data_IF_449317089466
#
_entry.id   IF_449317089466
#
_cell.length_a   1.000
_cell.length_b   1.000
_cell.length_c   1.000
_cell.angle_alpha   90.00
_cell.angle_beta   90.00
_cell.angle_gamma   90.00
#
_symmetry.space_group_name_H-M   'P 1'
#
loop_
_entity.id
_entity.type
_entity.pdbx_description
1 polymer ?
#
# COMPACT_ATOMS: atom_id res chain seq x y z
N UNK A 1 -12.38 -11.81 -12.81
CA UNK A 1 -11.06 -11.99 -13.80
C UNK A 1 -9.93 -12.65 -12.90
N UNK A 2 -9.24 -13.47 -13.50
CA UNK A 2 -8.62 -14.43 -12.12
C UNK A 2 -7.18 -14.40 -12.75
N UNK A 3 -5.91 -14.13 -12.13
CA UNK A 3 -4.84 -13.94 -12.21
C UNK A 3 -4.09 -14.01 -11.22
N UNK A 4 -2.74 -13.39 -11.07
CA UNK A 4 -1.95 -13.34 -9.89
C UNK A 4 -1.24 -11.60 -9.57
N UNK A 5 -1.24 -10.97 -8.31
CA UNK A 5 -0.91 -9.76 -8.56
C UNK A 5 0.30 -9.54 -8.08
N UNK A 6 1.05 -8.83 -9.32
CA UNK A 6 2.41 -8.99 -9.55
C UNK A 6 3.20 -7.90 -8.54
N UNK A 7 2.50 -6.96 -8.50
CA UNK A 7 2.97 -5.54 -8.10
C UNK A 7 1.85 -4.62 -7.94
N UNK A 8 1.96 -3.78 -7.04
CA UNK A 8 1.20 -3.00 -6.47
C UNK A 8 1.69 -0.77 -6.38
N UNK A 9 1.40 -0.17 -6.91
CA UNK A 9 2.17 0.85 -6.84
C UNK A 9 1.12 2.29 -6.62
N UNK A 10 1.35 3.11 -6.05
CA UNK A 10 0.27 4.32 -6.04
C UNK A 10 1.52 5.75 -6.70
N UNK A 11 0.36 6.24 -7.58
CA UNK A 11 0.71 7.39 -7.74
C UNK A 11 -0.75 8.19 -7.72
N UNK A 12 0.06 9.60 -6.78
CA UNK A 12 -0.87 10.81 -6.01
C UNK A 12 -1.84 9.83 -5.35
N UNK A 13 -2.85 9.62 -6.09
CA UNK A 13 -4.39 9.07 -4.92
C UNK A 13 -5.04 8.22 -5.74
N UNK A 14 -3.96 7.27 -6.71
CA UNK A 14 -4.52 6.17 -7.63
C UNK A 14 -3.76 5.15 -7.21
N UNK A 15 -4.14 3.57 -7.49
CA UNK A 15 -3.99 2.65 -6.45
C UNK A 15 -3.83 2.12 -7.90
N UNK A 16 -2.61 1.48 -8.65
CA UNK A 16 -2.51 0.78 -9.63
C UNK A 16 -1.82 -0.64 -8.90
N UNK A 17 -3.10 -1.38 -9.44
CA UNK A 17 -2.88 -3.27 -9.17
C UNK A 17 -2.19 -3.78 -10.75
N UNK A 18 -1.03 -4.25 -10.69
CA UNK A 18 -0.51 -4.83 -11.60
C UNK A 18 -0.90 -6.73 -11.66
N UNK A 19 -1.89 -7.12 -12.48
CA UNK A 19 -2.42 -8.56 -12.15
C UNK A 19 -2.11 -9.15 -13.68
N UNK A 20 -0.97 -10.16 -13.86
CA UNK A 20 -0.62 -11.86 -14.63
C UNK A 20 -2.15 -12.55 -14.55
N UNK A 21 -2.76 -12.54 -15.78
CA UNK A 21 -4.25 -12.83 -15.37
C UNK A 21 -3.68 -14.76 -16.16
N UNK A 22 -4.54 -15.57 -15.93
CA UNK A 22 -4.04 -17.07 -16.36
C UNK A 22 -3.76 -17.21 -17.74
N UNK A 23 -4.53 -16.39 -18.71
CA UNK A 23 -4.12 -16.21 -20.29
C UNK A 23 -2.67 -15.30 -20.29
N UNK A 24 -2.17 -15.84 -19.50
CA UNK A 24 -0.95 -14.73 -19.88
C UNK A 24 -0.37 -13.62 -19.70
N UNK A 25 -1.53 -12.63 -20.02
CA UNK A 25 -1.62 -11.50 -20.39
C UNK A 25 -1.41 -10.55 -19.15
N UNK A 26 -0.68 -9.32 -19.17
CA UNK A 26 -0.74 -8.77 -18.20
C UNK A 26 -1.66 -7.13 -17.68
N UNK A 27 -2.76 -7.04 -16.88
CA UNK A 27 -3.32 -6.06 -16.87
C UNK A 27 -3.11 -5.09 -15.70
N UNK A 28 -3.46 -3.79 -15.86
CA UNK A 28 -3.42 -2.73 -14.91
C UNK A 28 -4.77 -2.45 -14.90
N UNK A 29 -4.88 -2.39 -13.25
CA UNK A 29 -5.87 -1.95 -12.94
C UNK A 29 -5.75 -0.89 -11.79
N UNK A 30 -7.00 0.06 -12.09
CA UNK A 30 -6.88 0.69 -11.52
C UNK A 30 -8.01 1.55 -10.50
N UNK A 31 -7.15 1.59 -8.77
CA UNK A 31 -8.39 2.09 -8.18
C UNK A 31 -8.33 3.81 -7.45
N UNK A 32 -9.14 3.71 -6.78
CA UNK A 32 -8.81 5.14 -5.70
C UNK A 32 -8.31 4.86 -4.65
N UNK A 33 -6.87 5.14 -4.35
CA UNK A 33 -6.55 5.11 -3.30
C UNK A 33 -6.86 6.41 -2.16
N UNK A 34 -6.84 6.11 -1.24
CA UNK A 34 -7.32 7.09 0.17
C UNK A 34 -6.86 6.70 1.41
N UNK A 35 -5.43 7.25 1.86
CA UNK A 35 -4.38 7.39 2.72
C UNK A 35 -5.35 7.03 3.97
N UNK A 36 -5.21 6.14 5.19
CA UNK A 36 -5.85 5.87 6.26
C UNK A 36 -4.82 5.63 7.62
N UNK A 37 -5.31 6.29 8.79
CA UNK A 37 -4.75 6.02 10.06
C UNK A 37 -5.71 5.52 11.42
N UNK A 38 -5.36 5.56 11.90
CA UNK A 38 -6.11 5.03 13.37
C UNK A 38 -5.79 6.58 14.45
N UNK A 39 -6.55 7.31 15.22
CA UNK A 39 -6.65 7.82 16.06
C UNK A 39 -7.32 7.40 17.31
N UNK A 40 -6.82 7.61 18.66
CA UNK A 40 -7.50 6.94 19.92
C UNK A 40 -7.26 8.17 20.76
N UNK A 41 -8.67 9.07 21.29
CA UNK A 41 -8.27 9.78 22.82
C UNK A 41 -7.44 9.36 23.77
N UNK A 42 -6.82 10.29 24.21
CA UNK A 42 -6.01 9.86 25.58
C UNK A 42 -7.04 10.75 26.78
N UNK A 43 -6.78 12.32 26.79
CA UNK A 43 -7.32 12.89 27.52
C UNK A 43 -8.42 13.85 26.97
N UNK A 44 -9.15 13.63 26.55
CA UNK A 44 -10.43 13.73 25.84
C UNK A 44 -11.11 12.85 25.21
N UNK A 45 -12.88 12.99 25.62
CA UNK A 45 -13.84 11.92 25.34
C UNK A 45 -13.27 12.00 23.58
N UNK A 46 -14.28 10.82 22.80
CA UNK A 46 -14.63 10.62 21.45
C UNK A 46 -15.27 11.63 20.80
N UNK A 47 -16.68 12.14 22.09
CA UNK A 47 -17.48 13.26 21.61
C UNK A 47 -16.85 14.50 21.67
N UNK A 48 -15.76 14.90 22.47
CA UNK A 48 -14.82 16.09 21.94
C UNK A 48 -14.35 15.47 20.68
N UNK A 49 -13.49 14.68 20.64
CA UNK A 49 -12.95 14.59 19.37
C UNK A 49 -13.08 14.48 17.97
N UNK A 50 -14.13 13.78 17.73
CA UNK A 50 -15.18 13.17 16.46
C UNK A 50 -15.68 14.79 15.76
N UNK A 51 -15.87 15.77 16.81
CA UNK A 51 -15.98 17.05 15.55
C UNK A 51 -15.13 17.60 15.27
N UNK A 52 -14.25 17.56 15.69
CA UNK A 52 -12.76 18.40 15.45
C UNK A 52 -12.04 17.64 14.04
N UNK A 53 -12.66 16.22 13.97
CA UNK A 53 -11.74 15.56 12.89
C UNK A 53 -12.94 15.88 11.76
N UNK A 54 -14.25 15.80 11.80
CA UNK A 54 -15.29 15.88 10.89
C UNK A 54 -15.24 17.20 10.44
N UNK A 55 -14.48 18.11 11.55
CA UNK A 55 -14.58 19.97 10.57
C UNK A 55 -13.15 19.92 10.05
N UNK A 56 -11.85 18.87 9.99
CA UNK A 56 -11.13 19.23 9.33
C UNK A 56 -11.33 18.85 7.77
N UNK A 57 -10.47 20.18 7.16
CA UNK A 57 -10.42 20.41 5.81
C UNK A 57 -9.63 19.34 5.06
N UNK A 58 -9.21 18.53 5.28
CA UNK A 58 -8.18 17.40 4.21
C UNK A 58 -8.59 16.23 5.14
N UNK A 59 -10.16 15.63 6.30
CA UNK A 59 -10.33 14.46 6.39
C UNK A 59 -11.32 14.14 5.66
N UNK A 60 -11.74 13.18 4.83
CA UNK A 60 -13.29 13.20 4.09
C UNK A 60 -13.56 12.37 4.54
N UNK A 61 -13.12 11.28 5.30
CA UNK A 61 -14.42 10.34 6.31
C UNK A 61 -13.49 9.46 7.33
N UNK A 62 -14.29 9.15 8.20
CA UNK A 62 -14.39 8.48 9.76
C UNK A 62 -15.36 7.46 10.10
N UNK A 63 -14.80 6.23 10.80
CA UNK A 63 -14.99 5.59 10.86
C UNK A 63 -14.73 4.88 12.42
N UNK A 64 -15.93 4.74 12.99
CA UNK A 64 -15.47 3.94 14.54
C UNK A 64 -15.29 2.31 14.79
N UNK A 65 -14.02 1.90 14.93
CA UNK A 65 -13.76 0.47 14.72
C UNK A 65 -13.44 0.23 16.16
N UNK A 66 -13.48 -1.11 16.28
CA UNK A 66 -12.61 -2.03 17.25
C UNK A 66 -11.36 -2.60 17.43
N UNK A 67 -10.58 -1.89 17.73
CA UNK A 67 -8.88 -2.78 17.58
C UNK A 67 -8.51 -2.68 18.54
N UNK A 68 -7.26 -3.88 18.62
CA UNK A 68 -6.01 -3.89 19.57
C UNK A 68 -5.07 -2.85 19.23
N UNK A 69 -4.53 -2.61 20.67
CA UNK A 69 -3.59 -1.37 20.56
C UNK A 69 -2.35 -2.18 19.72
N UNK A 70 -2.30 -3.56 20.53
CA UNK A 70 -0.95 -4.36 20.35
C UNK A 70 -1.29 -5.26 19.79
N UNK A 71 -0.43 -6.03 19.67
CA UNK A 71 -0.37 -7.90 19.14
C UNK A 71 -0.36 -8.18 20.72
N UNK A 72 0.02 -8.01 21.38
CA UNK A 72 -0.19 -8.35 22.88
C UNK A 72 -0.97 -8.22 23.87
N UNK A 73 -1.80 -6.56 23.00
CA UNK A 73 -3.02 -6.70 23.93
C UNK A 73 -3.83 -7.63 23.87
N UNK A 74 -4.74 -8.44 25.09
CA UNK A 74 -6.07 -9.25 24.78
C UNK A 74 -7.23 -8.42 24.55
N UNK A 75 -7.61 -7.20 24.63
CA UNK A 75 -8.47 -6.27 24.95
C UNK A 75 -8.68 -5.14 23.36
N UNK A 76 -9.37 -5.44 22.75
CA UNK A 76 -10.33 -4.43 22.26
C UNK A 76 -10.56 -3.35 22.58
N UNK A 77 -10.03 -1.94 21.95
CA UNK A 77 -10.77 -0.75 22.01
C UNK A 77 -10.93 0.03 21.30
N UNK A 78 -11.85 1.13 21.15
CA UNK A 78 -12.44 1.61 19.95
C UNK A 78 -11.41 2.91 19.52
N UNK A 79 -11.62 2.89 17.85
CA UNK A 79 -10.84 3.63 17.48
C UNK A 79 -11.17 4.11 16.46
N UNK A 80 -10.84 5.48 16.26
CA UNK A 80 -11.22 6.31 14.92
C UNK A 80 -10.32 6.19 13.98
N UNK A 81 -10.69 5.05 12.60
CA UNK A 81 -10.18 5.22 11.40
C UNK A 81 -10.74 6.41 10.98
N UNK A 82 -9.35 7.44 10.18
CA UNK A 82 -9.28 8.75 9.71
C UNK A 82 -8.89 8.36 8.45
N UNK A 83 -9.39 8.77 7.13
CA UNK A 83 -9.59 8.55 5.80
C UNK A 83 -9.09 9.99 5.57
N UNK A 84 -8.29 9.89 4.76
CA UNK A 84 -7.47 11.46 4.28
C UNK A 84 -7.81 11.77 2.78
N UNK A 85 -7.73 13.31 2.61
CA UNK A 85 -8.48 12.87 1.09
C UNK A 85 -7.79 13.25 0.24
N UNK A 86 -6.33 12.92 0.26
CA UNK A 86 -4.87 13.08 -0.25
C UNK A 86 -3.39 12.41 0.50
N UNK A 87 -2.72 11.81 -0.27
CA UNK A 87 -1.38 11.68 -0.27
C UNK A 87 -0.60 12.58 0.40
N UNK A 88 -0.96 13.40 -0.42
CA UNK A 88 0.11 14.84 -0.25
C UNK A 88 -0.50 15.96 0.68
N UNK A 89 -1.87 15.57 1.53
CA UNK A 89 -2.15 15.63 2.87
C UNK A 89 -1.87 15.18 3.82
N UNK A 90 -1.98 13.79 3.38
CA UNK A 90 -1.21 13.30 4.67
C UNK A 90 -0.45 13.64 5.91
N UNK A 91 0.37 14.35 5.52
CA UNK A 91 1.18 14.30 6.77
C UNK A 91 1.62 15.71 7.49
N UNK A 92 0.31 16.64 6.67
CA UNK A 92 0.16 17.77 7.32
C UNK A 92 -1.08 17.71 8.13
N UNK A 93 -2.28 16.44 7.71
CA UNK A 93 -3.15 16.26 8.79
C UNK A 93 -2.37 15.32 10.06
N UNK A 94 -1.28 14.36 10.01
CA UNK A 94 -0.74 13.74 11.01
C UNK A 94 0.02 14.80 12.23
N UNK A 95 0.50 16.16 11.33
CA UNK A 95 1.28 17.18 12.10
C UNK A 95 0.13 17.86 12.91
N UNK A 96 -1.20 18.35 12.69
CA UNK A 96 -1.83 19.11 12.67
C UNK A 96 -3.02 17.88 14.12
N UNK A 97 -2.91 16.74 14.36
CA UNK A 97 -2.99 15.40 15.13
C UNK A 97 -2.73 15.50 16.36
N UNK A 98 -0.85 15.57 15.80
CA UNK A 98 -0.25 15.37 16.97
C UNK A 98 -0.12 16.26 18.03
N UNK A 99 -1.11 17.90 17.56
CA UNK A 99 -1.01 18.35 18.52
C UNK A 99 -2.05 18.51 19.88
N UNK A 100 -2.90 17.47 19.41
CA UNK A 100 -3.94 17.32 20.31
C UNK A 100 -3.96 15.41 20.91
N UNK A 101 -4.41 15.86 22.47
CA UNK A 101 -4.21 14.70 23.37
C UNK A 101 -4.77 13.59 22.99
N UNK A 102 -4.66 12.78 22.08
CA UNK A 102 -4.93 11.91 21.11
C UNK A 102 -3.52 10.63 20.91
N UNK A 103 -3.47 9.39 21.01
CA UNK A 103 -2.50 8.51 20.19
C UNK A 103 -2.76 8.14 18.37
N UNK A 104 -2.22 8.03 17.83
CA UNK A 104 -2.10 8.08 16.44
C UNK A 104 -1.39 6.64 15.96
N UNK A 105 -2.05 5.91 15.71
CA UNK A 105 -1.12 4.24 14.74
C UNK A 105 -1.09 4.12 13.31
N UNK A 106 -0.33 3.08 13.30
CA UNK A 106 -0.29 2.67 11.97
C UNK A 106 -0.23 4.10 10.74
N UNK A 107 0.86 5.02 11.36
CA UNK A 107 1.32 6.37 10.58
C UNK A 107 3.02 5.48 9.88
N UNK A 108 3.62 4.63 10.22
CA UNK A 108 4.49 4.23 10.13
C UNK A 108 5.14 3.36 9.07
N UNK A 109 3.17 2.90 8.65
CA UNK A 109 3.60 1.91 7.55
C UNK A 109 3.22 2.80 5.94
N UNK A 110 4.66 2.33 4.92
CA UNK A 110 4.19 2.68 3.68
C UNK A 110 3.38 2.59 2.95
N UNK A 111 2.81 3.58 2.16
CA UNK A 111 1.62 3.49 1.11
C UNK A 111 1.33 2.40 0.76
N UNK A 112 2.30 1.75 0.16
CA UNK A 112 2.41 0.96 -0.25
C UNK A 112 1.65 -0.65 0.57
N UNK A 113 2.34 -0.58 1.46
CA UNK A 113 2.43 -1.79 2.65
C UNK A 113 0.38 -1.64 2.77
N UNK A 114 0.22 -0.25 3.75
CA UNK A 114 -1.56 -0.05 3.45
C UNK A 114 -2.50 -0.56 2.39
N UNK A 115 -1.71 -0.10 1.13
CA UNK A 115 -2.60 -0.46 0.30
C UNK A 115 -2.77 -2.07 0.17
N UNK A 116 -1.61 -3.05 0.64
CA UNK A 116 -1.99 -4.15 0.36
C UNK A 116 -2.51 -4.52 1.15
N UNK A 117 -2.71 -4.31 2.83
CA UNK A 117 -3.88 -4.81 3.75
C UNK A 117 -5.19 -4.65 3.52
N UNK A 118 -5.22 -3.35 2.72
CA UNK A 118 -6.69 -2.66 2.29
C UNK A 118 -7.01 -3.54 1.17
N UNK A 119 -6.08 -4.23 0.40
CA UNK A 119 -7.01 -5.23 -1.07
C UNK A 119 -7.14 -6.43 -0.02
N UNK A 120 -6.72 -7.01 1.16
CA UNK A 120 -7.13 -8.23 1.65
C UNK A 120 -6.55 -9.58 0.68
N UNK A 121 -5.31 -9.24 -0.06
CA UNK A 121 -4.89 -10.17 -0.79
C UNK A 121 -3.31 -9.68 -1.16
N UNK A 122 -2.29 -10.68 -1.15
CA UNK A 122 -0.93 -10.64 -1.28
C UNK A 122 -0.40 -10.71 -2.37
N UNK A 123 0.72 -10.04 -2.35
CA UNK A 123 1.16 -10.10 -4.23
C UNK A 123 1.40 -11.71 -4.18
N UNK A 124 1.66 -12.11 -5.66
CA UNK A 124 2.05 -13.13 -5.83
C UNK A 124 0.87 -14.34 -5.86
N UNK A 125 -0.46 -14.10 -5.01
CA UNK A 125 -1.61 -14.92 -4.78
C UNK A 125 -2.56 -14.98 -5.50
N UNK A 126 -2.77 -16.31 -6.04
CA UNK A 126 -3.31 -16.72 -7.10
C UNK A 126 -5.08 -15.60 -6.55
N UNK A 127 -6.09 -14.48 -7.19
CA UNK A 127 -6.76 -13.94 -6.99
C UNK A 127 -7.92 -13.44 -7.93
N UNK A 128 -8.82 -13.78 -7.87
CA UNK A 128 -10.00 -12.98 -8.93
C UNK A 128 -10.44 -11.67 -8.61
N UNK A 129 -10.01 -10.68 -9.29
CA UNK A 129 -10.96 -9.73 -9.05
C UNK A 129 -12.24 -9.64 -10.01
N UNK A 130 -13.08 -9.05 -9.07
CA UNK A 130 -14.41 -8.30 -9.25
C UNK A 130 -14.20 -6.89 -9.97
N UNK A 131 -14.91 -6.45 -11.53
CA UNK A 131 -14.82 -5.07 -11.65
C UNK A 131 -15.64 -4.14 -11.24
N UNK A 132 -17.21 -5.29 -10.59
CA UNK A 132 -17.93 -4.72 -9.90
C UNK A 132 -17.86 -4.13 -8.93
N UNK A 133 -17.09 -4.70 -7.75
CA UNK A 133 -17.10 -4.27 -6.49
C UNK A 133 -16.02 -3.70 -6.30
N UNK A 134 -14.53 -3.83 -7.72
CA UNK A 134 -13.06 -3.29 -7.42
C UNK A 134 -12.36 -4.48 -6.38
N UNK A 135 -13.07 -5.26 -5.86
CA UNK A 135 -12.44 -6.23 -4.75
C UNK A 135 -11.62 -7.28 -5.40
N UNK A 136 -10.39 -8.01 -4.86
CA UNK A 136 -10.20 -8.97 -5.11
C UNK A 136 -10.08 -10.12 -3.61
N UNK A 137 -10.49 -10.97 -4.38
CA UNK A 137 -10.74 -12.23 -3.21
C UNK A 137 -9.50 -13.44 -3.38
N UNK A 138 -9.32 -14.14 -1.98
CA UNK A 138 -7.89 -14.77 -2.79
C UNK A 138 -8.62 -16.15 -2.79
N UNK A 139 -8.56 -16.91 -3.97
CA UNK A 139 -8.53 -18.31 -4.58
C UNK A 139 -8.26 -19.19 -4.20
N UNK A 140 -6.63 -18.95 -3.84
CA UNK A 140 -6.48 -20.49 -3.54
C UNK A 140 -6.48 -21.12 -1.68
N UNK A 141 -6.28 -21.94 -1.63
CA UNK A 141 -6.29 -22.94 -0.24
C UNK A 141 -4.82 -22.15 0.63
N UNK A 142 -4.78 -21.73 1.69
CA UNK A 142 -3.44 -21.43 2.03
C UNK A 142 -2.35 -22.50 2.32
N UNK A 143 -2.29 -23.40 1.91
CA UNK A 143 -1.24 -24.54 1.38
C UNK A 143 -1.13 -24.92 -0.19
N UNK A 144 -1.33 -24.20 -1.54
CA UNK A 144 -1.36 -24.43 -2.10
C UNK A 144 -0.76 -22.89 -3.07
N UNK A 145 1.04 -23.46 -3.07
CA UNK A 145 1.92 -22.10 -3.56
C UNK A 145 2.71 -22.74 -4.98
N UNK A 146 1.63 -23.11 -5.74
CA UNK A 146 2.04 -22.15 -7.71
C UNK A 146 2.74 -20.68 -7.53
N UNK A 147 3.65 -20.75 -8.10
CA UNK A 147 3.99 -19.45 -8.31
C UNK A 147 3.38 -19.20 -9.65
N UNK A 148 3.19 -17.66 -9.60
CA UNK A 148 2.70 -16.92 -10.79
C UNK A 148 4.00 -17.48 -12.32
N UNK A 149 3.10 -17.61 -12.88
CA UNK A 149 3.97 -18.11 -14.31
C UNK A 149 4.31 -16.36 -14.56
N UNK A 150 5.89 -16.11 -14.39
CA UNK A 150 6.69 -15.05 -14.73
C UNK A 150 7.53 -15.10 -15.62
N UNK A 151 7.37 -14.39 -16.54
CA UNK A 151 8.87 -14.16 -18.06
C UNK A 151 9.93 -13.41 -16.87
N UNK A 152 11.08 -13.80 -16.78
CA UNK A 152 12.32 -13.36 -16.39
C UNK A 152 13.15 -12.94 -17.39
N UNK A 153 13.67 -11.60 -17.57
CA UNK A 153 15.02 -11.37 -18.18
C UNK A 153 16.10 -11.06 -17.28
N UNK A 154 17.13 -11.51 -17.89
CA UNK A 154 18.26 -11.53 -17.10
C UNK A 154 19.47 -10.70 -18.33
N UNK A 155 19.95 -9.53 -17.63
CA UNK A 155 20.19 -7.76 -18.36
C UNK A 155 22.11 -8.08 -17.52
N UNK A 156 23.03 -8.09 -18.38
CA UNK A 156 24.45 -8.15 -18.01
C UNK A 156 25.13 -6.97 -18.65
N UNK A 157 25.67 -5.91 -17.68
CA UNK A 157 26.03 -4.78 -18.08
C UNK A 157 27.67 -4.37 -18.39
N UNK A 158 28.36 -4.23 -19.44
CA UNK A 158 29.62 -4.22 -19.26
C UNK A 158 29.67 -2.56 -19.08
N UNK A 159 31.03 -1.73 -18.16
CA UNK A 159 30.82 -0.53 -18.86
C UNK A 159 32.51 -0.32 -19.00
N UNK A 160 32.51 0.97 -19.49
CA UNK A 160 33.87 1.29 -20.17
C UNK A 160 34.49 2.52 -18.71
N UNK A 161 35.54 1.35 -18.21
CA UNK A 161 35.87 2.13 -16.81
C UNK A 161 37.80 1.92 -17.08
N UNK A 162 38.21 2.91 -16.88
CA UNK A 162 39.81 3.07 -16.80
C UNK A 162 40.35 2.43 -15.11
N UNK A 163 39.41 1.72 -14.43
CA UNK A 163 39.88 1.26 -12.55
C UNK A 163 39.33 0.95 -12.44
N UNK A 164 39.22 -0.25 -11.37
CA UNK A 164 38.19 -1.27 -10.55
C UNK A 164 36.93 -0.49 -10.27
N UNK A 165 36.53 0.36 -10.06
CA UNK A 165 35.21 1.12 -9.36
C UNK A 165 34.88 2.20 -10.55
N UNK A 166 33.85 1.53 -11.17
CA UNK A 166 33.43 2.32 -12.73
C UNK A 166 32.65 3.49 -11.94
N UNK A 167 32.60 4.73 -12.37
CA UNK A 167 31.83 6.11 -12.26
C UNK A 167 30.54 5.89 -12.79
N UNK A 168 28.99 5.58 -12.37
CA UNK A 168 27.98 5.64 -13.39
C UNK A 168 27.79 6.92 -13.46
N UNK A 169 28.44 8.40 -13.19
CA UNK A 169 28.04 9.55 -13.76
C UNK A 169 28.80 10.02 -14.76
N UNK A 170 30.23 9.04 -14.88
CA UNK A 170 30.97 9.70 -16.09
C UNK A 170 31.41 8.11 -17.32
N UNK A 171 31.17 7.01 -16.50
CA UNK A 171 31.63 5.90 -17.43
C UNK A 171 30.34 5.47 -18.10
N UNK A 172 30.78 5.37 -19.32
CA UNK A 172 29.24 5.00 -20.51
C UNK A 172 28.96 3.59 -20.40
N UNK A 173 27.95 3.08 -20.95
CA UNK A 173 27.62 1.70 -21.03
C UNK A 173 28.40 1.52 -21.99
N UNK A 174 28.90 -0.01 -21.84
CA UNK A 174 29.78 -0.26 -23.05
C UNK A 174 28.79 -1.11 -24.00
N UNK A 175 28.48 -2.36 -23.35
CA UNK A 175 27.48 -3.13 -24.13
C UNK A 175 26.22 -3.47 -23.01
N UNK A 176 25.35 -4.03 -23.32
CA UNK A 176 23.77 -4.93 -22.78
C UNK A 176 24.16 -6.11 -23.32
N UNK A 177 24.03 -6.83 -22.21
CA UNK A 177 24.12 -8.84 -22.69
C UNK A 177 22.41 -8.98 -22.29
N UNK A 178 21.70 -9.64 -23.21
CA UNK A 178 20.61 -10.55 -22.97
C UNK A 178 20.91 -11.95 -22.50
N UNK A 179 20.44 -12.12 -21.32
CA UNK A 179 21.24 -13.59 -20.97
C UNK A 179 19.67 -14.64 -20.91
N UNK A 180 19.37 -15.07 -21.80
CA UNK A 180 18.30 -16.44 -22.05
C UNK A 180 18.45 -17.08 -21.40
#
# INVERSE_FOLDING_TARGET
>A
MKGYILTVTIRSDIAEVWLKTLSGTVERITIPYKPDFYVKPVDMSLEELLPMLENHPHIEDLKLEFKRESLSSPNYTQVIRVYVDSIHNYRRVLKQLTMLPCKIFNVDLAHRQRLMFNLGAPCLKLVEYDDSSRRFEVVDSDFEWEPPPINWLILDFHVKCSGFKPNPATDPIKRVVVCT
#
